data_IF_390189477841
#
_entry.id   IF_390189477841
#
_cell.length_a   1.000
_cell.length_b   1.000
_cell.length_c   1.000
_cell.angle_alpha   90.00
_cell.angle_beta   90.00
_cell.angle_gamma   90.00
#
_symmetry.space_group_name_H-M   'P 1'
#
loop_
_entity.id
_entity.type
_entity.pdbx_description
1 polymer ?
#
# COMPACT_ATOMS: atom_id res chain seq x y z
N UNK A 1 15.14 -7.13 -15.25
CA UNK A 1 15.19 -7.10 -14.09
C UNK A 1 14.30 -7.16 -13.23
N UNK A 2 13.70 -8.16 -12.59
CA UNK A 2 12.43 -8.17 -11.56
C UNK A 2 12.49 -7.05 -10.40
N UNK A 3 11.53 -6.29 -10.70
CA UNK A 3 11.19 -5.17 -9.28
C UNK A 3 11.10 -5.70 -7.93
N UNK A 4 10.89 -6.40 -7.58
CA UNK A 4 11.22 -7.06 -6.73
C UNK A 4 12.89 -8.13 -6.19
N UNK A 5 13.45 -8.00 -6.77
CA UNK A 5 14.58 -8.34 -7.42
C UNK A 5 15.75 -7.66 -6.40
N UNK A 6 16.95 -8.20 -5.81
CA UNK A 6 17.64 -8.15 -5.16
C UNK A 6 19.06 -6.90 -5.41
N UNK A 7 19.08 -6.67 -6.93
CA UNK A 7 19.45 -5.58 -7.77
C UNK A 7 19.25 -4.45 -7.30
N UNK A 8 17.28 -4.41 -7.32
CA UNK A 8 16.39 -2.98 -7.18
C UNK A 8 16.38 -2.51 -6.01
N UNK A 9 16.41 -3.84 -4.67
CA UNK A 9 16.68 -3.28 -3.29
C UNK A 9 18.27 -2.89 -3.06
N UNK A 10 19.50 -3.39 -3.42
CA UNK A 10 20.58 -3.09 -3.49
C UNK A 10 21.08 -1.14 -3.75
N UNK A 11 20.32 -1.10 -5.07
CA UNK A 11 20.75 0.12 -5.46
C UNK A 11 19.95 1.11 -4.57
N UNK A 12 19.24 0.86 -3.27
CA UNK A 12 18.88 1.73 -2.28
C UNK A 12 19.61 1.42 -1.14
N UNK A 13 19.76 0.18 -0.78
CA UNK A 13 20.41 -0.41 0.75
C UNK A 13 21.76 -0.87 0.74
N UNK A 14 22.47 -0.89 -0.41
CA UNK A 14 24.19 -1.01 -0.95
C UNK A 14 24.07 -2.72 -1.03
N UNK A 15 25.16 -2.55 -1.29
CA UNK A 15 25.38 -5.08 -1.69
C UNK A 15 25.80 -4.83 -0.46
N UNK A 16 25.77 -5.36 0.62
CA UNK A 16 26.28 -6.33 1.64
C UNK A 16 25.80 -7.41 2.32
N UNK A 17 26.44 -8.24 2.96
CA UNK A 17 25.59 -9.62 3.13
C UNK A 17 24.44 -8.92 4.53
N UNK A 18 24.80 -8.05 5.22
CA UNK A 18 23.62 -7.66 5.78
C UNK A 18 22.58 -6.42 5.05
N UNK A 19 22.34 -6.13 4.16
CA UNK A 19 21.44 -6.09 2.76
C UNK A 19 20.81 -6.83 2.22
N UNK A 20 22.02 -8.26 2.02
CA UNK A 20 21.17 -9.27 1.35
C UNK A 20 19.90 -10.05 2.47
N UNK A 21 20.85 -10.06 3.41
CA UNK A 21 19.58 -11.19 4.60
C UNK A 21 18.53 -9.86 4.88
N UNK A 22 18.85 -8.89 4.96
CA UNK A 22 17.63 -7.68 5.06
C UNK A 22 16.58 -8.05 4.01
N UNK A 23 16.63 -7.80 3.13
CA UNK A 23 16.09 -8.35 1.71
C UNK A 23 15.42 -9.53 1.43
N UNK A 24 15.86 -10.77 2.01
CA UNK A 24 15.84 -11.56 1.72
C UNK A 24 14.42 -11.64 2.65
N UNK A 25 14.53 -11.10 3.94
CA UNK A 25 13.54 -11.58 5.32
C UNK A 25 12.73 -10.54 4.95
N UNK A 26 12.53 -9.20 3.96
CA UNK A 26 11.16 -8.31 3.56
C UNK A 26 10.62 -9.45 2.59
N UNK A 27 11.32 -9.80 1.76
CA UNK A 27 10.42 -10.86 0.53
C UNK A 27 10.05 -11.87 1.16
N UNK A 28 10.42 -12.56 1.82
CA UNK A 28 10.34 -13.61 2.67
C UNK A 28 8.63 -13.27 3.34
N UNK A 29 8.38 -12.04 4.05
CA UNK A 29 7.60 -11.94 4.54
C UNK A 29 6.17 -11.28 3.53
N UNK A 30 6.51 -10.72 2.76
CA UNK A 30 5.52 -10.68 1.06
C UNK A 30 5.07 -11.86 0.86
N UNK A 31 5.78 -13.06 1.14
CA UNK A 31 5.95 -14.14 0.53
C UNK A 31 4.66 -15.34 1.40
N UNK A 32 4.49 -14.29 2.46
CA UNK A 32 3.90 -15.23 3.37
C UNK A 32 2.29 -15.84 2.38
N UNK A 33 2.08 -17.34 2.99
CA UNK A 33 1.04 -17.71 2.19
C UNK A 33 -0.59 -17.32 2.42
N UNK A 34 -1.17 -16.73 3.68
CA UNK A 34 -2.10 -16.32 4.10
C UNK A 34 -2.53 -14.91 3.17
N UNK A 35 -1.57 -14.35 2.69
CA UNK A 35 -1.47 -13.15 1.35
C UNK A 35 -2.52 -13.20 0.22
N UNK A 36 -3.24 -12.22 -0.20
CA UNK A 36 -3.70 -12.58 -1.11
C UNK A 36 -3.70 -11.39 -2.18
N UNK A 37 -4.24 -10.41 -1.46
CA UNK A 37 -4.00 -9.28 -2.42
C UNK A 37 -2.97 -8.44 -2.27
N UNK A 38 -2.04 -8.35 -0.63
CA UNK A 38 -0.85 -7.92 0.33
C UNK A 38 -0.20 -8.61 -0.18
N UNK A 39 0.49 -9.10 -1.44
CA UNK A 39 1.51 -10.49 -1.88
C UNK A 39 2.90 -9.37 -2.40
N UNK A 40 3.39 -10.26 -2.99
CA UNK A 40 4.62 -9.80 -3.86
C UNK A 40 4.02 -9.40 -5.17
N UNK A 41 3.09 -9.23 -5.83
CA UNK A 41 2.19 -9.29 -6.91
C UNK A 41 2.28 -7.23 -6.57
N UNK A 42 1.48 -7.07 -5.10
CA UNK A 42 0.70 -5.78 -5.19
C UNK A 42 2.37 -4.98 -5.30
N UNK A 43 3.51 -5.54 -3.87
CA UNK A 43 4.73 -4.99 -3.96
C UNK A 43 5.19 -4.57 -5.58
N UNK A 44 5.55 -5.59 -5.86
CA UNK A 44 6.06 -5.24 -7.58
C UNK A 44 4.99 -3.83 -8.13
N UNK A 45 3.63 -4.19 -7.64
CA UNK A 45 2.90 -3.22 -8.83
C UNK A 45 3.11 -1.96 -8.13
N UNK A 46 3.49 -1.19 -6.84
CA UNK A 46 3.46 -0.23 -6.07
C UNK A 46 5.01 0.12 -6.34
N UNK A 47 6.20 -0.84 -6.38
CA UNK A 47 7.61 0.06 -7.01
C UNK A 47 7.39 0.08 -8.33
N UNK A 48 6.59 -0.53 -8.98
CA UNK A 48 6.45 0.49 -10.28
C UNK A 48 6.24 1.25 -10.98
N UNK A 49 5.47 1.78 -9.89
CA UNK A 49 4.23 3.20 -9.89
C UNK A 49 5.18 4.04 -9.46
N UNK A 50 5.79 3.77 -8.00
CA UNK A 50 6.87 4.61 -7.60
C UNK A 50 8.03 5.05 -8.20
N UNK A 51 8.30 3.80 -8.98
CA UNK A 51 9.50 4.16 -10.40
C UNK A 51 9.29 5.25 -11.17
N UNK A 52 7.69 5.27 -11.69
CA UNK A 52 7.33 5.93 -12.57
C UNK A 52 6.75 7.50 -12.24
N UNK A 53 6.17 7.25 -10.52
CA UNK A 53 5.56 8.74 -10.23
C UNK A 53 7.14 9.69 -9.82
N UNK A 54 8.31 9.11 -9.43
CA UNK A 54 9.60 8.80 -8.45
C UNK A 54 9.81 10.37 -8.74
N UNK A 55 9.76 10.96 -9.89
CA UNK A 55 10.09 12.18 -10.38
C UNK A 55 9.61 13.29 -9.80
N UNK A 56 8.43 12.93 -9.07
CA UNK A 56 7.81 13.94 -8.34
C UNK A 56 8.14 14.14 -6.96
N UNK A 57 8.94 12.57 -6.17
CA UNK A 57 9.02 12.59 -4.87
C UNK A 57 10.61 13.68 -4.64
N UNK A 58 10.31 14.18 -3.38
CA UNK A 58 11.52 14.88 -3.07
C UNK A 58 12.77 14.01 -2.47
N UNK A 59 12.55 12.96 -1.87
CA UNK A 59 13.77 11.51 -1.46
C UNK A 59 13.31 10.57 -2.26
N UNK A 60 13.29 10.14 -3.56
CA UNK A 60 12.63 9.08 -4.41
C UNK A 60 13.12 7.64 -3.77
N UNK A 61 14.11 7.74 -3.21
CA UNK A 61 15.29 6.48 -2.98
C UNK A 61 13.63 6.15 -1.12
N UNK A 62 13.50 7.08 -0.24
CA UNK A 62 13.02 7.01 0.68
C UNK A 62 11.57 6.74 0.42
N UNK A 63 11.00 7.35 -0.65
CA UNK A 63 9.80 6.59 -0.90
C UNK A 63 9.76 5.08 -1.64
N UNK A 64 10.55 4.50 -2.27
CA UNK A 64 11.20 3.40 -2.61
C UNK A 64 10.97 2.37 -1.35
N UNK A 65 11.84 2.57 -0.25
CA UNK A 65 12.39 1.81 0.81
C UNK A 65 10.83 1.53 1.31
N UNK A 66 9.92 2.81 1.82
CA UNK A 66 8.58 2.50 2.06
C UNK A 66 7.69 2.07 1.35
N UNK A 67 8.07 1.76 0.15
CA UNK A 67 7.13 0.71 -0.76
C UNK A 67 7.71 -0.77 -0.39
N UNK A 68 8.81 -0.82 -0.40
CA UNK A 68 9.35 -2.45 0.52
C UNK A 68 8.36 -2.52 1.68
N UNK A 69 8.23 -1.18 2.63
CA UNK A 69 7.88 -1.48 3.84
C UNK A 69 6.70 -1.77 4.49
N UNK A 70 5.55 -1.04 3.57
CA UNK A 70 4.72 -0.52 3.89
C UNK A 70 3.75 -1.25 5.01
N UNK A 71 3.41 -2.54 4.21
CA UNK A 71 2.68 -3.72 4.46
C UNK A 71 3.51 -5.02 4.76
N UNK A 72 4.84 -4.75 4.99
CA UNK A 72 6.09 -6.04 5.67
C UNK A 72 5.43 -6.74 6.92
N UNK A 73 4.72 -6.46 7.74
CA UNK A 73 3.90 -6.61 8.47
C UNK A 73 2.98 -7.06 8.14
N UNK A 74 1.58 -7.68 7.78
CA UNK A 74 0.42 -8.24 7.58
C UNK A 74 0.04 -8.83 7.89
N UNK A 75 -0.91 -8.61 9.13
CA UNK A 75 -2.08 -9.62 9.84
C UNK A 75 -3.29 -9.05 9.82
N UNK A 76 -4.80 -9.56 9.13
CA UNK A 76 -6.08 -8.66 8.84
C UNK A 76 -6.58 -8.88 10.29
N UNK A 77 -5.55 -9.52 11.20
CA UNK A 77 -6.69 -9.33 12.71
C UNK A 77 -6.31 -8.39 13.16
N UNK A 78 -4.54 -7.86 13.11
CA UNK A 78 -4.48 -6.39 14.06
C UNK A 78 -4.87 -5.02 13.40
N UNK A 79 -4.90 -4.33 13.82
CA UNK A 79 -5.01 -2.86 13.99
C UNK A 79 -4.26 -1.91 13.88
N UNK A 80 -2.89 -2.35 13.50
CA UNK A 80 -1.79 -1.43 14.10
C UNK A 80 -0.70 -1.92 12.91
N UNK A 81 -1.00 -2.56 12.02
CA UNK A 81 0.04 -3.30 11.25
C UNK A 81 0.97 -2.40 10.52
N UNK A 82 0.61 -1.08 10.01
CA UNK A 82 1.78 -0.04 9.60
C UNK A 82 2.31 0.34 10.52
N UNK A 83 1.88 0.64 11.65
CA UNK A 83 2.91 1.02 13.08
C UNK A 83 3.65 -0.29 13.31
N UNK A 84 3.68 -1.49 13.27
CA UNK A 84 4.97 -2.65 13.19
C UNK A 84 5.51 -2.83 11.83
N UNK A 85 5.11 -2.60 11.05
CA UNK A 85 5.78 -2.36 9.38
C UNK A 85 6.64 -1.30 9.75
N UNK A 86 5.87 0.02 10.22
CA UNK A 86 7.14 1.30 10.36
C UNK A 86 8.28 0.50 11.25
N UNK A 87 7.94 -0.02 12.77
CA UNK A 87 9.54 -0.69 13.20
C UNK A 87 10.01 -1.38 12.97
N UNK A 88 9.58 -2.28 11.63
CA UNK A 88 9.97 -3.29 10.71
C UNK A 88 11.33 -2.61 10.49
N UNK A 89 10.94 -1.29 9.72
CA UNK A 89 11.94 -0.85 9.06
C UNK A 89 12.73 -0.10 9.48
N UNK A 90 12.62 0.99 10.59
CA UNK A 90 13.40 1.13 11.52
C UNK A 90 14.79 0.25 11.71
N UNK A 91 14.27 -1.34 12.03
CA UNK A 91 14.90 -2.00 12.71
C UNK A 91 15.90 -2.57 11.42
N UNK A 92 15.10 -2.79 10.30
CA UNK A 92 15.77 -3.10 8.93
C UNK A 92 17.21 -2.51 8.03
N UNK A 93 16.74 -1.15 8.29
CA UNK A 93 17.49 -0.13 7.62
C UNK A 93 18.51 0.42 8.14
N UNK A 94 18.58 0.42 9.74
CA UNK A 94 19.83 0.81 10.69
C UNK A 94 20.88 0.38 9.84
N UNK A 95 22.00 1.53 9.93
CA UNK A 95 22.90 1.30 9.44
C UNK A 95 23.46 0.95 7.96
N UNK A 96 22.22 0.69 7.66
CA UNK A 96 22.05 0.20 5.84
C UNK A 96 21.89 1.47 5.11
N UNK A 97 21.19 2.70 5.54
CA UNK A 97 20.94 4.10 4.87
C UNK A 97 21.07 4.93 6.17
N UNK A 98 21.41 6.40 6.14
CA UNK A 98 21.50 7.30 6.54
C UNK A 98 20.01 7.44 7.80
N UNK A 99 20.54 7.81 8.76
CA UNK A 99 19.17 7.86 9.86
C UNK A 99 18.23 9.01 8.97
N UNK A 100 18.71 10.27 8.91
CA UNK A 100 17.52 11.09 8.27
C UNK A 100 16.17 10.16 7.49
N UNK A 101 16.75 9.30 6.48
CA UNK A 101 16.64 8.35 5.59
C UNK A 101 15.03 7.42 6.28
N UNK A 102 15.80 6.96 7.52
CA UNK A 102 15.24 5.69 7.78
C UNK A 102 13.79 6.54 8.90
N UNK A 103 14.05 7.42 9.34
CA UNK A 103 12.82 8.33 9.88
C UNK A 103 11.90 8.96 8.47
N UNK A 104 12.37 9.23 7.64
CA UNK A 104 11.43 9.69 6.61
C UNK A 104 10.79 7.81 5.97
N UNK A 105 11.17 7.12 5.52
CA UNK A 105 10.69 5.44 5.62
C UNK A 105 9.62 5.85 6.42
N UNK A 106 10.27 5.43 8.15
CA UNK A 106 9.25 5.52 9.03
C UNK A 106 7.79 6.09 8.80
N UNK A 107 8.27 7.57 8.66
CA UNK A 107 6.85 8.64 8.38
C UNK A 107 6.22 7.96 7.59
N UNK A 108 6.74 7.95 6.19
CA UNK A 108 5.70 7.11 4.80
C UNK A 108 4.83 5.94 5.10
N UNK A 109 5.33 5.00 5.70
CA UNK A 109 5.01 3.70 6.71
C UNK A 109 3.76 4.28 7.21
N UNK A 110 3.90 4.87 8.26
CA UNK A 110 2.89 4.96 9.03
C UNK A 110 1.38 5.93 8.19
N UNK A 111 2.37 7.02 6.79
CA UNK A 111 0.89 7.58 6.28
C UNK A 111 0.28 6.95 5.55
N UNK A 112 0.35 5.57 5.39
CA UNK A 112 -0.43 4.51 4.97
C UNK A 112 -1.39 4.24 5.74
N UNK A 113 -1.61 4.34 6.96
CA UNK A 113 -2.70 4.10 7.63
C UNK A 113 -3.87 5.04 7.04
N UNK A 114 -3.90 6.03 6.60
CA UNK A 114 -5.04 7.10 6.21
C UNK A 114 -4.88 7.16 4.90
N UNK A 115 -3.81 7.11 4.22
CA UNK A 115 -3.61 7.36 2.82
C UNK A 115 -4.11 9.42 2.53
N UNK A 116 -3.37 9.90 3.33
CA UNK A 116 -4.02 11.64 3.51
C UNK A 116 -2.81 12.42 3.48
N UNK A 117 -1.56 12.33 2.94
CA UNK A 117 -0.84 13.42 2.89
C UNK A 117 -1.00 14.56 2.83
N UNK A 118 -0.38 15.44 3.61
CA UNK A 118 -0.92 17.01 3.72
C UNK A 118 -0.61 17.43 2.40
N UNK A 119 -1.14 18.94 1.95
CA UNK A 119 -0.55 19.89 0.89
C UNK A 119 0.96 19.78 1.18
N UNK A 120 1.32 19.81 -0.26
CA UNK A 120 2.93 20.19 -0.03
C UNK A 120 4.00 18.66 -0.04
N UNK A 121 3.31 17.53 0.55
CA UNK A 121 4.00 16.21 1.18
C UNK A 121 4.28 15.51 -0.12
N UNK A 122 5.51 15.95 -1.25
CA UNK A 122 5.71 15.31 -2.38
C UNK A 122 6.42 13.79 -2.36
N UNK A 123 6.48 13.42 -1.01
CA UNK A 123 6.72 11.94 -1.04
C UNK A 123 5.73 10.85 -0.35
N UNK A 124 4.94 11.67 0.65
CA UNK A 124 3.72 10.79 0.83
C UNK A 124 2.96 10.52 -0.52
N UNK A 125 2.37 12.20 -1.25
CA UNK A 125 1.70 11.78 -2.44
C UNK A 125 2.36 11.12 -3.82
N UNK A 126 3.33 10.51 -3.63
CA UNK A 126 3.96 9.56 -4.57
C UNK A 126 3.69 8.03 -3.99
N UNK A 127 4.15 7.62 -2.72
CA UNK A 127 3.77 6.57 -2.14
C UNK A 127 2.15 6.55 -1.54
N UNK A 128 1.28 7.23 -1.39
CA UNK A 128 -0.36 6.82 -0.88
C UNK A 128 -0.88 7.10 -2.65
N UNK A 129 -0.61 7.50 -4.09
CA UNK A 129 -0.63 7.48 -5.40
C UNK A 129 -0.46 6.21 -5.91
N UNK A 130 0.63 5.79 -5.46
CA UNK A 130 1.17 4.38 -6.28
C UNK A 130 0.80 3.27 -5.31
N UNK A 131 -0.08 3.33 -4.12
CA UNK A 131 -0.71 2.07 -3.45
C UNK A 131 -2.10 2.20 -3.60
N UNK A 132 -2.71 3.39 -3.69
CA UNK A 132 -4.34 3.25 -4.14
C UNK A 132 -4.18 3.16 -5.76
N UNK A 133 -3.25 2.76 -6.31
CA UNK A 133 -3.35 2.78 -8.00
C UNK A 133 -4.42 1.41 -8.27
N UNK A 134 -4.74 0.60 -7.59
CA UNK A 134 -5.61 -0.56 -8.17
C UNK A 134 -7.36 -0.07 -8.01
N UNK A 135 -7.75 1.18 -7.04
CA UNK A 135 -9.00 1.75 -6.86
C UNK A 135 -9.28 2.17 -8.16
N UNK A 136 -8.35 2.78 -9.57
CA UNK A 136 -8.02 3.19 -10.83
C UNK A 136 -8.33 2.12 -11.62
N UNK A 137 -8.39 0.39 -11.89
CA UNK A 137 -7.88 -0.33 -12.23
C UNK A 137 -9.22 -0.45 -13.32
N UNK A 138 -9.38 -1.59 -14.29
CA UNK A 138 -10.54 -1.74 -15.01
C UNK A 138 -11.56 -2.70 -13.83
N UNK A 139 -12.66 -2.66 -14.22
CA UNK A 139 -13.70 -2.93 -13.27
C UNK A 139 -13.47 -4.64 -12.93
N UNK A 140 -13.02 -5.29 -14.01
CA UNK A 140 -12.55 -6.64 -13.62
C UNK A 140 -11.10 -6.61 -12.83
N UNK A 141 -9.97 -6.21 -12.82
CA UNK A 141 -9.15 -6.11 -12.21
C UNK A 141 -9.49 -5.13 -10.65
N UNK A 142 -10.61 -4.14 -10.61
CA UNK A 142 -11.13 -4.53 -9.36
C UNK A 142 -11.73 -5.49 -8.58
N UNK A 143 -12.84 -6.19 -9.19
CA UNK A 143 -13.26 -7.03 -8.71
C UNK A 143 -12.28 -8.14 -8.15
N UNK A 144 -11.11 -8.42 -8.97
CA UNK A 144 -10.24 -9.24 -8.29
C UNK A 144 -9.31 -9.13 -7.38
N UNK A 145 -9.32 -7.56 -6.90
CA UNK A 145 -8.53 -6.64 -5.66
C UNK A 145 -9.80 -7.11 -4.39
N UNK A 146 -10.82 -6.57 -4.68
CA UNK A 146 -12.17 -6.76 -3.50
C UNK A 146 -12.30 -8.42 -3.45
N UNK A 147 -12.11 -9.19 -4.40
CA UNK A 147 -12.72 -10.61 -4.00
C UNK A 147 -10.67 -11.30 -3.52
N UNK A 148 -9.68 -10.66 -3.04
CA UNK A 148 -8.59 -11.15 -2.96
C UNK A 148 -8.56 -10.30 -1.05
N UNK A 149 -9.26 -9.00 -1.10
CA UNK A 149 -9.23 -8.48 -0.06
C UNK A 149 -10.00 -9.61 1.16
N UNK A 150 -11.60 -9.71 -0.12
CA UNK A 150 -12.46 -10.64 0.79
C UNK A 150 -12.09 -11.69 1.62
N UNK A 151 -11.18 -12.41 0.86
CA UNK A 151 -10.48 -13.60 0.96
C UNK A 151 -9.36 -13.63 2.06
N UNK A 152 -8.41 -12.13 2.56
CA UNK A 152 -7.48 -12.11 3.64
C UNK A 152 -8.71 -12.04 5.21
N UNK A 153 -9.91 -11.38 4.82
CA UNK A 153 -10.74 -11.41 6.10
C UNK A 153 -11.77 -12.32 5.92
N UNK A 154 -11.13 -13.86 5.69
CA UNK A 154 -12.28 -15.01 5.50
C UNK A 154 -12.49 -15.02 7.36
N UNK A 155 -11.84 -14.95 8.09
CA UNK A 155 -12.00 -15.64 9.20
C UNK A 155 -12.89 -14.59 10.10
N UNK A 156 -13.98 -13.37 8.86
CA UNK A 156 -14.84 -12.67 9.61
C UNK A 156 -16.04 -13.09 8.84
N UNK A 157 -17.27 -13.30 9.80
CA UNK A 157 -18.20 -13.12 8.93
C UNK A 157 -18.63 -12.32 7.85
N UNK A 158 -20.01 -12.66 7.17
CA UNK A 158 -20.25 -11.89 6.01
C UNK A 158 -20.49 -10.45 6.55
N UNK A 159 -21.49 -10.35 7.51
CA UNK A 159 -21.73 -9.29 8.38
C UNK A 159 -20.85 -8.21 8.82
N UNK A 160 -19.87 -9.01 9.51
CA UNK A 160 -18.63 -7.94 9.86
C UNK A 160 -17.61 -7.59 9.12
N UNK A 161 -17.34 -8.04 8.16
CA UNK A 161 -16.38 -7.79 6.68
C UNK A 161 -17.50 -6.82 6.25
N UNK A 162 -18.40 -6.82 5.67
CA UNK A 162 -19.49 -5.89 5.08
C UNK A 162 -19.24 -4.73 5.87
N UNK A 163 -19.59 -4.87 6.83
CA UNK A 163 -19.49 -3.63 7.90
C UNK A 163 -17.98 -2.83 7.86
N UNK A 164 -17.03 -3.22 8.20
CA UNK A 164 -15.96 -3.07 8.15
C UNK A 164 -15.06 -2.56 6.29
N UNK A 165 -15.84 -3.08 5.53
CA UNK A 165 -15.42 -2.74 3.52
C UNK A 165 -15.88 -1.71 3.76
N UNK A 166 -17.84 -1.47 3.65
CA UNK A 166 -18.34 -0.24 3.74
C UNK A 166 -17.02 0.88 4.88
N UNK A 167 -17.18 1.06 5.68
CA UNK A 167 -16.25 1.67 6.62
C UNK A 167 -14.84 2.46 5.89
N UNK A 168 -14.06 1.42 5.12
CA UNK A 168 -12.91 2.03 4.59
C UNK A 168 -13.28 2.41 3.16
N UNK A 169 -14.65 1.95 2.21
CA UNK A 169 -14.72 2.73 1.13
C UNK A 169 -15.54 4.04 1.93
N UNK A 170 -15.94 4.02 2.57
CA UNK A 170 -16.35 5.38 2.54
C UNK A 170 -15.45 6.45 3.14
N UNK A 171 -14.06 6.15 4.45
CA UNK A 171 -13.34 6.97 4.75
C UNK A 171 -12.34 7.66 3.05
N UNK A 172 -12.16 6.19 2.27
CA UNK A 172 -11.40 6.89 0.96
C UNK A 172 -12.02 8.17 0.32
N UNK A 173 -13.55 7.85 0.30
CA UNK A 173 -14.46 8.45 -0.52
C UNK A 173 -14.54 9.67 -0.03
N UNK A 174 -14.41 9.97 1.59
CA UNK A 174 -14.08 11.15 2.10
C UNK A 174 -12.89 11.92 2.00
N UNK A 175 -12.23 11.53 1.53
CA UNK A 175 -10.32 11.73 1.65
C UNK A 175 -10.84 13.27 0.67
N UNK A 176 -10.57 14.07 1.18
CA UNK A 176 -10.24 15.64 0.36
C UNK A 176 -9.72 15.42 -1.14
N UNK A 177 -8.79 14.90 -1.47
CA UNK A 177 -8.37 14.29 -2.38
C UNK A 177 -7.93 12.42 -2.28
N UNK A 178 -8.11 11.46 -3.27
CA UNK A 178 -7.91 10.18 -2.97
C UNK A 178 -6.46 10.38 -3.80
N UNK A 179 -6.12 11.06 -4.90
CA UNK A 179 -4.68 11.29 -5.62
C UNK A 179 -4.37 12.12 -5.59
N UNK A 180 -3.57 12.48 -4.98
CA UNK A 180 -2.66 14.12 -4.48
C UNK A 180 -1.61 14.77 -6.00
N UNK A 181 -0.85 13.67 -6.51
CA UNK A 181 -0.45 13.86 -7.90
C UNK A 181 -1.62 14.51 -8.77
N UNK A 182 -1.52 16.14 -9.40
CA UNK A 182 -2.46 16.23 -10.64
C UNK A 182 -2.72 15.67 -11.59
N UNK A 183 -1.36 15.15 -12.02
CA UNK A 183 -2.00 14.31 -13.41
C UNK A 183 -2.09 13.28 -13.20
N UNK A 184 -1.95 12.62 -12.27
CA UNK A 184 -2.84 11.07 -11.07
C UNK A 184 -4.06 11.44 -11.46
N UNK A 185 -4.86 12.26 -10.41
CA UNK A 185 -6.08 12.48 -9.99
C UNK A 185 -6.68 12.52 -11.61
N UNK A 186 -6.67 13.85 -11.85
CA UNK A 186 -7.33 14.27 -13.19
C UNK A 186 -7.63 12.48 -13.94
N UNK A 187 -6.44 11.75 -14.03
CA UNK A 187 -6.42 10.53 -15.12
C UNK A 187 -7.45 9.39 -13.88
N UNK A 188 -6.93 9.14 -12.80
CA UNK A 188 -7.59 7.79 -12.05
C UNK A 188 -8.97 8.29 -11.07
N UNK A 189 -8.75 9.95 -10.23
CA UNK A 189 -9.61 9.76 -9.52
C UNK A 189 -11.67 9.46 -10.08
N UNK A 190 -11.74 9.74 -10.80
CA UNK A 190 -13.09 9.30 -12.00
C UNK A 190 -13.69 8.07 -11.77
N UNK A 191 -12.21 7.36 -12.47
CA UNK A 191 -12.73 5.59 -12.93
C UNK A 191 -12.74 5.26 -10.59
N UNK A 192 -11.69 5.86 -10.18
CA UNK A 192 -11.51 4.93 -8.60
C UNK A 192 -12.78 5.69 -8.33
N UNK A 193 -13.41 6.54 -8.16
CA UNK A 193 -14.98 6.82 -7.30
C UNK A 193 -15.92 5.80 -7.92
N UNK A 194 -15.53 5.59 -9.58
CA UNK A 194 -16.78 4.68 -9.84
C UNK A 194 -16.83 3.63 -8.95
N UNK A 195 -15.69 2.73 -9.35
CA UNK A 195 -15.36 1.31 -8.36
C UNK A 195 -15.98 1.55 -7.47
N UNK A 196 -15.35 2.19 -6.13
CA UNK A 196 -15.27 2.28 -5.14
C UNK A 196 -16.99 2.72 -4.65
N UNK A 197 -17.15 3.05 -5.14
CA UNK A 197 -19.16 3.23 -5.48
C UNK A 197 -19.93 2.38 -5.80
N UNK A 198 -19.55 1.70 -7.07
CA UNK A 198 -20.50 0.72 -7.22
C UNK A 198 -20.22 -0.56 -6.50
N UNK A 199 -18.92 -1.25 -5.64
CA UNK A 199 -18.76 -1.85 -4.53
C UNK A 199 -19.48 -1.07 -3.15
N UNK A 200 -19.54 -0.08 -2.66
CA UNK A 200 -20.49 0.13 -1.75
C UNK A 200 -21.84 0.03 -2.02
N UNK A 201 -22.25 0.14 -2.93
CA UNK A 201 -24.02 0.31 -3.31
C UNK A 201 -24.14 -1.50 -3.71
N UNK A 202 -22.97 -1.96 -3.83
CA UNK A 202 -23.37 -3.47 -4.32
C UNK A 202 -23.28 -3.91 -2.25
N UNK A 203 -22.34 -3.62 -1.78
CA UNK A 203 -22.42 -4.01 -0.09
C UNK A 203 -23.61 -4.11 0.58
N UNK A 204 -23.90 -2.28 0.63
CA UNK A 204 -25.02 -1.77 0.89
C UNK A 204 -26.14 -2.19 0.59
N UNK A 205 -26.43 -2.64 -0.43
CA UNK A 205 -27.92 -3.79 -0.95
C UNK A 205 -27.81 -5.07 -0.46
N UNK A 206 -26.58 -5.83 -0.19
CA UNK A 206 -26.66 -6.72 0.71
C UNK A 206 -27.22 -6.86 1.72
N UNK A 207 -26.52 -6.39 2.78
CA UNK A 207 -26.38 -5.44 4.20
C UNK A 207 -28.05 -5.42 4.04
N UNK A 208 -28.96 -4.60 3.50
CA UNK A 208 -30.37 -4.53 3.89
C UNK A 208 -31.59 -5.13 3.13
N UNK A 209 -30.44 -6.51 2.50
CA UNK A 209 -31.22 -7.69 1.86
C UNK A 209 -31.17 -8.93 2.88
N UNK A 210 -30.08 -8.76 3.94
CA UNK A 210 -29.43 -9.80 4.64
C UNK A 210 -30.18 -9.48 6.54
N UNK A 211 -30.60 -8.66 6.53
CA UNK A 211 -31.63 -8.21 7.19
C UNK A 211 -32.87 -7.97 7.84
#
# INVERSE_FOLDING_TARGET
MTLVGFEAWAALAGDSATSRTEWAAVVAAWSQPHRRYHDLTHLAAVLGLVGELGAAAADPAAVRLAAWYHDVVYDPRRGDNEQVSAQRARAGLRGLVPEARVEEVVRLVLLTAGHDPEPGDANGAVLCDADLAVLAGPPEAYAGYASAVREEYGHLTDEEFTAGRIAVLEHLLALPALYRLPAVAAAWTPRARANLSAELALLRSRAASGA
#
